data_IF_390990791902
#
_entry.id   IF_390990791902
#
_cell.length_a   1.000
_cell.length_b   1.000
_cell.length_c   1.000
_cell.angle_alpha   90.00
_cell.angle_beta   90.00
_cell.angle_gamma   90.00
#
_symmetry.space_group_name_H-M   'P 1'
#
loop_
_entity.id
_entity.type
_entity.pdbx_description
1 polymer ?
#
# COMPACT_ATOMS: atom_id res chain seq x y z
N UNK A 1 -46.92 46.34 -11.76
CA UNK A 1 -46.94 45.82 -10.42
C UNK A 1 -46.53 44.46 -10.10
N UNK A 2 -45.86 44.12 -10.26
CA UNK A 2 -45.13 42.27 -9.49
C UNK A 2 -44.99 41.67 -10.56
N UNK A 3 -43.82 41.34 -10.52
CA UNK A 3 -42.59 40.44 -10.83
C UNK A 3 -42.78 39.55 -10.52
N UNK A 4 -43.18 37.99 -11.49
CA UNK A 4 -42.73 36.81 -10.82
C UNK A 4 -41.16 35.99 -10.69
N UNK A 5 -40.66 35.69 -10.07
CA UNK A 5 -39.68 35.52 -9.58
C UNK A 5 -39.71 33.42 -9.11
N UNK A 6 -39.57 32.89 -9.92
CA UNK A 6 -39.73 31.71 -9.43
C UNK A 6 -38.16 30.64 -10.45
N UNK A 7 -37.25 30.68 -9.69
CA UNK A 7 -36.39 29.78 -9.02
C UNK A 7 -36.32 28.63 -9.75
N UNK A 8 -35.04 28.91 -10.38
CA UNK A 8 -34.13 27.30 -10.77
C UNK A 8 -33.85 26.44 -9.63
N UNK A 9 -34.20 25.35 -9.34
CA UNK A 9 -33.74 24.27 -8.48
C UNK A 9 -32.58 23.78 -8.85
N UNK A 10 -31.44 24.25 -8.75
CA UNK A 10 -29.59 23.27 -9.12
C UNK A 10 -29.35 22.27 -8.11
N UNK A 11 -30.14 21.58 -7.93
CA UNK A 11 -30.02 20.24 -6.85
C UNK A 11 -28.36 19.96 -7.49
N UNK A 12 -27.56 20.32 -6.84
CA UNK A 12 -26.13 19.76 -6.66
C UNK A 12 -25.91 18.80 -5.71
N UNK A 13 -26.34 17.33 -6.29
CA UNK A 13 -25.78 16.47 -6.12
C UNK A 13 -24.22 16.42 -5.74
N UNK A 14 -23.53 16.85 -4.89
CA UNK A 14 -22.42 17.02 -4.09
C UNK A 14 -22.40 15.21 -3.51
N UNK A 15 -21.93 14.48 -4.23
CA UNK A 15 -21.59 13.25 -3.99
C UNK A 15 -20.27 13.24 -2.68
N UNK A 16 -20.83 13.47 -1.44
CA UNK A 16 -20.17 13.36 -0.08
C UNK A 16 -19.05 11.94 -0.42
N UNK A 17 -17.90 12.22 -1.44
CA UNK A 17 -16.76 10.93 -1.32
C UNK A 17 -16.43 11.11 -0.05
N UNK A 18 -17.11 10.37 0.88
CA UNK A 18 -16.60 9.84 2.28
C UNK A 18 -15.31 9.11 2.21
N UNK A 19 -14.50 9.34 1.28
CA UNK A 19 -13.00 9.02 1.91
C UNK A 19 -12.70 8.25 3.11
N UNK A 20 -13.09 7.01 3.34
CA UNK A 20 -13.16 6.44 4.60
C UNK A 20 -11.40 7.01 4.73
N UNK A 21 -11.37 7.45 5.78
CA UNK A 21 -9.74 7.93 6.52
C UNK A 21 -8.79 6.58 7.01
N UNK A 22 -9.35 5.26 7.15
CA UNK A 22 -8.44 3.97 6.94
C UNK A 22 -8.38 3.02 5.70
N UNK A 23 -8.38 3.80 5.09
CA UNK A 23 -7.97 3.12 3.61
C UNK A 23 -6.50 3.55 3.27
N UNK A 24 -5.68 2.31 2.68
CA UNK A 24 -4.65 2.16 2.19
C UNK A 24 -4.73 3.41 1.08
N UNK A 25 -4.02 4.11 0.74
CA UNK A 25 -3.42 5.04 -0.50
C UNK A 25 -3.22 4.00 -1.53
N UNK A 26 -3.76 3.28 -3.12
CA UNK A 26 -3.91 2.31 -3.80
C UNK A 26 -2.76 3.21 -5.01
N UNK A 27 -1.60 2.69 -5.51
CA UNK A 27 -0.96 3.26 -6.23
C UNK A 27 -0.84 2.94 -7.81
N UNK A 28 -1.51 2.16 -7.70
CA UNK A 28 -1.89 1.28 -9.48
C UNK A 28 -0.80 0.66 -9.67
N UNK A 29 -0.72 -0.34 -10.84
CA UNK A 29 -0.25 -1.36 -11.38
C UNK A 29 0.73 -0.71 -12.17
N UNK A 30 0.55 0.49 -12.92
CA UNK A 30 1.27 1.29 -14.06
C UNK A 30 2.56 1.74 -12.86
N UNK A 31 2.31 2.22 -12.36
CA UNK A 31 3.09 3.13 -11.34
C UNK A 31 3.94 2.31 -10.27
N UNK A 32 3.80 1.09 -9.81
CA UNK A 32 4.23 0.17 -9.17
C UNK A 32 5.04 -0.43 -9.94
N UNK A 33 4.62 -0.87 -11.65
CA UNK A 33 5.59 -1.39 -12.30
C UNK A 33 6.95 -0.62 -12.83
N UNK A 34 6.81 1.10 -12.83
CA UNK A 34 8.04 2.18 -13.05
C UNK A 34 8.65 2.08 -11.77
N UNK A 35 8.40 1.99 -10.65
CA UNK A 35 9.09 2.03 -9.55
C UNK A 35 9.66 0.72 -9.27
N UNK A 36 9.14 -0.60 -9.64
CA UNK A 36 9.99 -1.87 -9.68
C UNK A 36 11.38 -1.89 -10.40
N UNK A 37 11.14 -1.48 -11.53
CA UNK A 37 12.29 -1.11 -12.82
C UNK A 37 13.10 0.20 -12.48
N UNK A 38 12.46 1.26 -11.43
CA UNK A 38 13.38 2.21 -11.03
C UNK A 38 14.67 1.12 -10.09
N UNK A 39 14.25 1.06 -9.26
CA UNK A 39 14.37 0.60 -7.72
C UNK A 39 14.96 -1.04 -7.47
N UNK A 40 14.88 -1.60 -8.95
CA UNK A 40 15.68 -3.32 -8.71
C UNK A 40 16.47 -3.49 -9.82
N UNK A 41 17.42 -4.18 -9.06
CA UNK A 41 18.12 -4.70 -10.09
C UNK A 41 17.75 -5.79 -11.04
N UNK A 42 16.99 -6.68 -10.19
CA UNK A 42 16.24 -7.92 -11.29
C UNK A 42 15.38 -7.70 -12.10
N UNK A 43 15.35 -8.83 -13.45
CA UNK A 43 14.00 -8.82 -13.95
C UNK A 43 13.55 -10.04 -13.29
N UNK A 44 13.61 -10.49 -12.60
CA UNK A 44 11.95 -11.84 -11.95
C UNK A 44 10.76 -11.09 -11.33
N UNK A 45 9.96 -11.90 -12.29
CA UNK A 45 8.54 -11.21 -12.14
C UNK A 45 8.25 -11.11 -10.42
N UNK A 46 8.09 -10.31 -10.16
CA UNK A 46 7.36 -10.34 -8.46
C UNK A 46 6.49 -11.17 -8.54
N UNK A 47 6.30 -11.76 -7.31
CA UNK A 47 5.35 -12.96 -6.54
C UNK A 47 4.28 -11.96 -5.65
N UNK A 48 3.24 -12.17 -6.16
CA UNK A 48 1.98 -11.28 -4.87
C UNK A 48 1.94 -12.40 -4.13
N UNK A 49 1.43 -12.01 -2.89
CA UNK A 49 1.49 -11.21 -1.84
C UNK A 49 2.91 -10.88 -1.72
N UNK A 50 3.68 -9.39 -1.57
CA UNK A 50 4.91 -8.99 -1.17
C UNK A 50 4.79 -8.21 -0.01
N UNK A 51 5.54 -7.82 0.62
CA UNK A 51 5.69 -6.71 1.80
C UNK A 51 6.90 -6.34 1.53
N UNK A 52 7.27 -4.68 1.57
CA UNK A 52 8.80 -4.48 1.17
C UNK A 52 8.87 -2.81 2.08
N UNK A 53 9.49 -2.88 2.95
CA UNK A 53 10.06 -1.75 3.93
C UNK A 53 11.16 -1.10 3.53
N UNK A 54 10.65 0.39 3.25
CA UNK A 54 11.68 1.03 3.32
C UNK A 54 12.25 2.80 4.22
N UNK A 55 13.31 2.38 4.89
CA UNK A 55 13.82 3.48 5.67
C UNK A 55 13.97 4.68 5.48
N UNK A 56 13.32 5.92 5.24
CA UNK A 56 13.31 6.86 4.44
C UNK A 56 14.63 7.80 5.30
N UNK A 57 15.02 7.37 6.54
CA UNK A 57 16.56 8.03 6.91
C UNK A 57 17.77 7.73 6.53
N UNK A 58 17.66 6.57 6.36
CA UNK A 58 18.74 5.52 5.97
C UNK A 58 18.58 5.62 4.38
N UNK A 59 17.49 5.52 3.70
CA UNK A 59 17.71 5.43 2.21
C UNK A 59 17.61 4.13 1.44
N UNK A 60 17.10 3.19 2.67
CA UNK A 60 17.74 2.00 1.74
C UNK A 60 16.60 1.19 2.31
N UNK A 61 15.86 0.13 1.17
CA UNK A 61 14.93 -1.52 1.84
C UNK A 61 15.81 -1.87 2.82
N UNK A 62 14.89 -2.29 4.04
CA UNK A 62 15.18 -3.11 4.88
C UNK A 62 15.76 -4.70 4.41
N UNK A 63 16.64 -5.28 4.97
CA UNK A 63 16.67 -6.11 4.77
C UNK A 63 15.22 -7.49 5.22
N UNK A 64 15.10 -8.90 4.49
CA UNK A 64 13.82 -9.70 4.73
C UNK A 64 13.82 -9.82 6.30
N UNK A 65 15.09 -9.68 7.17
CA UNK A 65 14.91 -9.86 8.62
C UNK A 65 14.27 -8.89 9.39
N UNK A 66 15.18 -7.54 8.96
CA UNK A 66 14.50 -6.27 9.28
C UNK A 66 13.48 -5.74 9.45
N UNK A 67 12.83 -6.04 8.24
CA UNK A 67 11.81 -5.79 7.70
C UNK A 67 10.52 -6.74 8.58
N UNK A 68 11.14 -7.85 8.81
CA UNK A 68 9.79 -9.26 9.63
C UNK A 68 9.71 -7.94 11.36
N UNK A 69 10.97 -8.20 11.46
CA UNK A 69 11.13 -7.56 13.01
C UNK A 69 10.68 -6.21 13.42
N UNK A 70 10.74 -5.17 12.36
CA UNK A 70 10.01 -4.00 12.38
C UNK A 70 8.46 -4.87 12.45
N UNK A 71 7.67 -4.77 11.24
CA UNK A 71 6.63 -5.04 10.70
C UNK A 71 5.85 -5.93 12.27
N UNK A 72 6.71 -6.61 13.14
CA UNK A 72 5.87 -7.66 14.40
C UNK A 72 5.66 -6.64 15.20
N UNK A 73 6.13 -5.29 15.30
CA UNK A 73 6.04 -4.55 16.32
C UNK A 73 5.03 -3.91 16.18
N UNK A 74 4.19 -3.91 15.04
CA UNK A 74 3.09 -2.95 14.38
C UNK A 74 1.68 -3.31 14.73
N UNK A 75 1.28 -4.86 15.04
CA UNK A 75 0.52 -5.17 15.25
C UNK A 75 0.78 -6.62 16.11
N UNK A 76 -0.42 -7.15 17.36
CA UNK A 76 0.11 -8.16 17.76
C UNK A 76 -1.27 -9.31 17.34
N UNK A 77 -2.09 -9.27 16.01
CA UNK A 77 -2.78 -10.20 15.78
C UNK A 77 -2.40 -11.63 15.45
N UNK A 78 -3.42 -13.29 15.77
CA UNK A 78 -2.29 -14.07 15.97
C UNK A 78 -1.96 -14.32 14.77
N UNK A 79 -2.49 -14.04 13.62
CA UNK A 79 -2.62 -14.17 11.77
C UNK A 79 -1.03 -13.44 11.39
N UNK A 80 -0.97 -12.22 12.12
CA UNK A 80 -0.04 -11.37 11.97
C UNK A 80 1.79 -11.94 11.66
N UNK A 81 2.02 -12.61 12.62
CA UNK A 81 3.63 -13.61 12.64
C UNK A 81 4.14 -14.14 11.34
N UNK A 82 2.88 -14.80 11.26
CA UNK A 82 2.88 -15.98 9.98
C UNK A 82 2.43 -15.14 8.81
N UNK A 83 2.04 -13.47 8.86
CA UNK A 83 1.30 -13.20 7.10
C UNK A 83 2.85 -12.13 6.94
N UNK A 84 3.98 -11.67 8.23
CA UNK A 84 4.60 -10.78 7.71
C UNK A 84 6.08 -11.96 7.63
N UNK A 85 5.94 -12.77 8.10
CA UNK A 85 7.27 -14.25 7.77
C UNK A 85 7.02 -14.61 6.20
N UNK A 86 5.95 -14.81 5.32
CA UNK A 86 5.37 -15.45 4.38
C UNK A 86 5.62 -14.44 3.29
N UNK A 87 5.04 -12.93 3.48
CA UNK A 87 5.02 -12.12 2.33
C UNK A 87 5.98 -11.14 2.45
N UNK A 88 6.79 -10.63 3.72
CA UNK A 88 7.99 -10.34 3.44
C UNK A 88 8.72 -10.43 2.55
N UNK A 89 9.74 -9.72 1.38
CA UNK A 89 10.48 -10.04 0.72
C UNK A 89 11.88 -9.99 0.94
N UNK A 90 12.69 -10.56 0.22
CA UNK A 90 14.45 -10.20 0.58
C UNK A 90 14.17 -8.96 -0.38
N UNK A 91 15.18 -7.79 -0.20
CA UNK A 91 15.11 -6.47 -1.21
C UNK A 91 16.82 -6.66 -1.63
N UNK A 92 17.78 -7.49 -1.11
CA UNK A 92 19.29 -7.22 -1.35
C UNK A 92 19.60 -6.38 -3.22
N UNK A 93 17.92 -6.54 -3.90
CA UNK A 93 18.11 -6.66 -5.07
C UNK A 93 17.94 -5.09 -5.52
N UNK A 94 17.27 -4.35 -4.10
CA UNK A 94 16.92 -2.91 -4.18
C UNK A 94 17.88 -2.02 -4.04
N UNK A 95 17.91 -1.19 -4.94
CA UNK A 95 18.79 0.18 -4.60
C UNK A 95 18.35 1.46 -4.93
N UNK A 96 18.17 2.56 -4.37
CA UNK A 96 17.72 3.41 -4.48
C UNK A 96 17.85 4.92 -3.13
N UNK A 97 17.20 6.10 -3.84
CA UNK A 97 17.28 7.18 -2.46
C UNK A 97 16.10 8.15 -2.69
N UNK A 98 16.16 8.96 -1.58
CA UNK A 98 14.52 9.44 -1.81
C UNK A 98 14.14 10.29 -2.56
N UNK A 99 15.11 10.90 -3.40
CA UNK A 99 14.99 11.64 -4.32
C UNK A 99 14.60 10.64 -5.54
N UNK A 100 15.11 9.88 -5.83
CA UNK A 100 15.03 9.08 -6.51
C UNK A 100 13.42 8.13 -6.63
N UNK A 101 12.74 8.12 -5.06
CA UNK A 101 11.44 7.18 -5.03
C UNK A 101 10.63 8.51 -5.22
N UNK A 102 10.98 9.57 -4.91
CA UNK A 102 10.16 10.66 -5.09
C UNK A 102 9.82 11.21 -6.64
N UNK A 103 10.88 11.41 -7.00
CA UNK A 103 10.33 11.08 -8.63
C UNK A 103 9.74 10.20 -9.25
N UNK A 104 9.96 9.02 -9.17
CA UNK A 104 9.32 7.67 -9.18
C UNK A 104 8.26 7.86 -9.31
N UNK A 105 7.37 8.19 -7.80
CA UNK A 105 6.81 8.04 -7.61
C UNK A 105 6.08 9.62 -6.21
N UNK A 106 5.38 10.78 -7.22
CA UNK A 106 5.49 11.54 -6.57
C UNK A 106 3.78 11.81 -5.68
N UNK A 107 3.47 11.23 -5.44
CA UNK A 107 2.38 10.78 -4.58
C UNK A 107 2.90 9.94 -3.52
N UNK A 108 4.30 9.43 -3.06
CA UNK A 108 4.83 9.00 -1.77
C UNK A 108 5.25 10.16 -1.26
N UNK A 109 4.66 10.13 0.23
CA UNK A 109 5.20 10.97 1.18
C UNK A 109 6.13 10.11 1.73
N UNK A 110 7.60 10.87 1.93
CA UNK A 110 8.42 10.19 2.34
C UNK A 110 8.54 11.09 3.98
N UNK A 111 7.81 11.34 4.40
CA UNK A 111 7.34 12.05 5.62
C UNK A 111 7.35 11.10 7.20
N UNK A 112 7.82 10.09 7.13
CA UNK A 112 7.81 9.27 8.52
C UNK A 112 9.12 8.40 8.20
N UNK A 113 9.52 7.43 9.04
CA UNK A 113 10.62 6.70 9.23
C UNK A 113 10.90 5.82 7.83
N UNK A 114 9.78 4.73 7.83
CA UNK A 114 9.20 4.07 7.51
C UNK A 114 8.22 3.79 6.28
N UNK A 115 7.98 4.01 5.34
CA UNK A 115 7.37 3.58 3.87
C UNK A 115 7.17 2.24 3.61
N UNK A 116 5.86 1.40 3.87
CA UNK A 116 5.57 0.19 3.49
C UNK A 116 4.44 0.12 2.08
N UNK A 117 5.20 -0.62 1.31
CA UNK A 117 4.86 -0.99 0.02
C UNK A 117 4.19 -2.51 0.22
N UNK A 118 2.61 -2.65 0.51
CA UNK A 118 2.43 -3.86 -0.17
C UNK A 118 1.71 -4.26 -1.20
N UNK A 119 2.17 -5.39 -2.09
CA UNK A 119 2.60 -5.40 -3.06
C UNK A 119 1.00 -6.37 -2.89
N UNK A 120 0.01 -6.23 -3.62
CA UNK A 120 -1.29 -7.28 -3.50
C UNK A 120 -1.94 -7.62 -4.65
N UNK A 121 -3.07 -8.73 -4.32
CA UNK A 121 -3.76 -8.39 -5.74
C UNK A 121 -4.93 -7.67 -5.48
N UNK A 122 -5.79 -7.05 -6.46
CA UNK A 122 -6.92 -6.34 -6.45
C UNK A 122 -8.45 -7.81 -6.04
N UNK A 123 -9.05 -7.48 -5.91
CA UNK A 123 -10.83 -7.99 -4.79
C UNK A 123 -10.89 -9.22 -5.65
N UNK A 124 -11.46 -9.04 -7.30
CA UNK A 124 -11.66 -9.92 -8.22
C UNK A 124 -11.09 -10.96 -8.10
N UNK A 125 -9.11 -10.76 -8.41
CA UNK A 125 -8.48 -11.84 -7.94
C UNK A 125 -8.17 -12.45 -7.15
N UNK A 126 -8.25 -11.97 -5.79
CA UNK A 126 -8.26 -12.77 -4.71
C UNK A 126 -9.14 -13.67 -4.38
N UNK A 127 -10.71 -13.49 -4.98
CA UNK A 127 -11.60 -13.91 -4.71
C UNK A 127 -11.31 -15.35 -5.86
N UNK A 128 -11.05 -15.20 -6.70
CA UNK A 128 -10.58 -16.22 -7.70
C UNK A 128 -9.52 -17.46 -7.20
N UNK A 129 -8.48 -16.73 -6.28
CA UNK A 129 -7.53 -17.62 -5.71
C UNK A 129 -7.52 -18.46 -4.32
N UNK A 130 -9.44 -18.30 -4.02
CA UNK A 130 -9.40 -18.48 -2.51
C UNK A 130 -9.35 -20.04 -2.38
N UNK A 131 -9.68 -20.72 -3.26
CA UNK A 131 -9.53 -22.11 -3.48
C UNK A 131 -8.24 -22.71 -3.35
N UNK A 132 -7.46 -21.83 -3.61
CA UNK A 132 -5.66 -22.33 -3.41
C UNK A 132 -5.34 -21.85 -2.21
N UNK A 133 -6.14 -20.78 -1.47
CA UNK A 133 -5.43 -20.12 0.01
C UNK A 133 -6.75 -19.76 0.43
N UNK A 134 -7.21 -20.49 1.23
CA UNK A 134 -8.81 -20.62 1.66
C UNK A 134 -8.65 -19.20 2.45
N UNK A 135 -7.80 -18.61 3.21
CA UNK A 135 -7.64 -17.74 4.17
C UNK A 135 -6.97 -16.52 3.61
N UNK A 136 -6.95 -16.58 2.04
CA UNK A 136 -6.28 -15.16 1.38
C UNK A 136 -6.36 -14.14 1.60
N UNK A 137 -7.87 -13.80 1.46
CA UNK A 137 -9.13 -12.81 1.92
C UNK A 137 -8.85 -12.21 2.79
N UNK A 138 -9.16 -13.16 4.42
CA UNK A 138 -8.27 -12.49 5.40
C UNK A 138 -7.51 -12.16 6.41
N UNK A 139 -6.19 -12.66 5.37
CA UNK A 139 -4.75 -12.36 5.13
C UNK A 139 -4.68 -11.17 4.53
N UNK A 140 -4.95 -10.92 3.42
CA UNK A 140 -4.43 -9.48 2.56
C UNK A 140 -5.63 -8.62 3.33
N UNK A 141 -7.08 -8.52 3.82
CA UNK A 141 -8.21 -7.44 4.89
C UNK A 141 -7.49 -7.07 6.33
N UNK A 142 -6.52 -8.06 6.82
CA UNK A 142 -6.19 -8.23 8.19
C UNK A 142 -4.95 -7.31 8.06
N UNK A 143 -3.92 -7.39 6.61
CA UNK A 143 -2.70 -6.90 6.44
C UNK A 143 -3.08 -5.50 6.39
N UNK A 144 -4.09 -4.78 5.15
CA UNK A 144 -4.48 -3.49 4.91
C UNK A 144 -5.42 -2.80 6.26
N UNK A 145 -5.84 -3.77 7.24
CA UNK A 145 -6.90 -2.92 8.62
C UNK A 145 -4.85 -2.54 9.68
N UNK A 146 -4.44 -3.24 9.51
CA UNK A 146 -3.01 -3.08 10.45
C UNK A 146 -2.27 -1.90 9.74
N UNK A 147 -2.37 -1.90 8.64
CA UNK A 147 -1.63 -0.53 8.06
C UNK A 147 -1.96 0.37 7.91
N UNK A 148 -3.18 0.51 7.62
CA UNK A 148 -3.96 1.92 7.83
C UNK A 148 -4.27 2.68 8.59
N UNK A 149 -4.11 1.89 9.98
CA UNK A 149 -4.23 2.30 11.19
C UNK A 149 -2.91 2.48 11.75
N UNK A 150 -1.55 2.77 11.14
CA UNK A 150 -0.69 3.20 11.46
C UNK A 150 0.07 4.66 11.14
N UNK A 151 0.07 5.33 12.43
CA UNK A 151 0.77 6.91 12.55
C UNK A 151 2.37 6.78 12.27
N UNK A 152 2.86 5.72 12.49
CA UNK A 152 4.56 5.50 12.90
C UNK A 152 4.82 5.15 11.05
N UNK A 153 4.36 5.22 10.40
CA UNK A 153 4.90 4.82 8.93
C UNK A 153 3.69 4.88 8.25
N UNK A 154 4.40 5.62 6.72
CA UNK A 154 3.49 5.39 5.37
C UNK A 154 3.18 3.88 4.69
N UNK A 155 1.63 3.68 4.47
CA UNK A 155 1.62 2.59 4.05
C UNK A 155 0.90 2.72 2.60
N UNK A 156 1.05 2.06 1.65
CA UNK A 156 0.56 1.89 0.36
C UNK A 156 0.38 0.76 -0.27
N UNK A 157 -0.79 0.57 -0.77
CA UNK A 157 -0.96 -0.80 -1.49
C UNK A 157 -0.74 -0.58 -3.02
N UNK A 158 -0.68 -1.52 -3.87
CA UNK A 158 -0.28 -1.42 -5.41
C UNK A 158 -1.40 -1.58 -6.26
N UNK A 159 -2.80 -2.09 -5.57
CA UNK A 159 -4.38 -2.29 -5.93
C UNK A 159 -5.41 -1.42 -5.20
#
# INVERSE_FOLDING_TARGET
>A
MKTIITIFTFILFFANVQASENQLTAIGNGVKSKLMKTISTSTDKHKFPAIYVYDTQKQTFLSKQNAEAYLLTLGDKAIWSKLTSQWTKDTSQFSTTNETLAKALPMLKLDREFLILYDNLPTPMLEQFKAMDPELILKDSTLKSVLSSLDSSRSYTTY
#
